data_IF_407266441859
#
_entry.id   IF_407266441859
#
_cell.length_a   1.000
_cell.length_b   1.000
_cell.length_c   1.000
_cell.angle_alpha   90.00
_cell.angle_beta   90.00
_cell.angle_gamma   90.00
#
_symmetry.space_group_name_H-M   'P 1'
#
loop_
_entity.id
_entity.type
_entity.pdbx_description
1 polymer ?
#
# COMPACT_ATOMS: atom_id res chain seq x y z
N UNK A 1 -25.74 17.28 1.73
CA UNK A 1 -25.43 16.35 3.00
C UNK A 1 -25.50 16.80 4.19
N UNK A 2 -25.71 15.96 5.28
CA UNK A 2 -25.59 17.01 6.95
C UNK A 2 -24.16 16.60 7.29
N UNK A 3 -23.86 16.90 8.37
CA UNK A 3 -22.61 16.69 9.43
C UNK A 3 -22.34 14.96 9.70
N UNK A 4 -23.58 14.93 10.07
CA UNK A 4 -24.17 13.69 10.71
C UNK A 4 -23.87 12.59 9.21
N UNK A 5 -24.37 13.01 8.00
CA UNK A 5 -24.58 11.79 6.85
C UNK A 5 -22.86 11.49 6.68
N UNK A 6 -22.29 12.70 6.63
CA UNK A 6 -20.60 12.20 6.14
C UNK A 6 -19.92 11.23 7.45
N UNK A 7 -20.44 11.81 8.22
CA UNK A 7 -20.03 10.83 9.74
C UNK A 7 -20.04 9.46 9.41
N UNK A 8 -21.33 9.40 9.02
CA UNK A 8 -21.92 7.49 8.60
C UNK A 8 -21.16 7.15 7.62
N UNK A 9 -21.29 7.75 6.72
CA UNK A 9 -20.38 7.46 5.30
C UNK A 9 -18.69 7.15 5.77
N UNK A 10 -18.03 7.77 6.21
CA UNK A 10 -16.79 7.54 6.56
C UNK A 10 -16.76 6.23 7.41
N UNK A 11 -17.39 5.70 8.22
CA UNK A 11 -17.31 4.88 8.73
C UNK A 11 -17.66 3.42 7.99
N UNK A 12 -18.80 3.74 6.77
CA UNK A 12 -18.84 2.59 6.20
C UNK A 12 -18.21 2.51 4.70
N UNK A 13 -17.02 3.46 4.62
CA UNK A 13 -15.82 3.34 3.92
C UNK A 13 -14.69 2.92 4.95
N UNK A 14 -14.31 3.27 6.02
CA UNK A 14 -13.19 2.43 6.49
C UNK A 14 -13.40 1.26 6.67
N UNK A 15 -14.56 0.99 7.29
CA UNK A 15 -14.29 -0.25 7.63
C UNK A 15 -14.18 -1.44 7.04
N UNK A 16 -14.40 -1.91 5.75
CA UNK A 16 -14.64 -2.49 4.61
C UNK A 16 -13.06 -2.63 3.98
N UNK A 17 -12.38 -0.79 4.01
CA UNK A 17 -11.50 -0.84 3.61
C UNK A 17 -10.22 -1.59 4.38
N UNK A 18 -10.81 -1.29 5.81
CA UNK A 18 -9.81 -2.08 7.09
C UNK A 18 -9.70 -3.60 6.77
N UNK A 19 -11.08 -3.91 6.34
CA UNK A 19 -11.35 -5.50 6.44
C UNK A 19 -10.37 -5.75 5.10
N UNK A 20 -10.34 -5.21 4.18
CA UNK A 20 -9.66 -5.13 3.01
C UNK A 20 -8.35 -6.03 3.13
N UNK A 21 -7.93 -4.96 3.77
CA UNK A 21 -6.30 -4.60 3.98
C UNK A 21 -5.83 -6.03 4.87
N UNK A 22 -6.82 -6.09 5.76
CA UNK A 22 -6.31 -7.16 6.76
C UNK A 22 -6.23 -8.75 6.08
N UNK A 23 -7.33 -8.61 5.10
CA UNK A 23 -7.56 -9.90 4.46
C UNK A 23 -6.16 -10.29 3.29
N UNK A 24 -5.80 -9.12 3.00
CA UNK A 24 -4.05 -9.09 2.23
C UNK A 24 -3.40 -9.59 2.82
N UNK A 25 -2.83 -8.60 4.37
CA UNK A 25 -2.31 -9.37 5.00
C UNK A 25 -2.19 -10.97 5.58
N UNK A 26 -3.43 -10.99 5.70
CA UNK A 26 -3.61 -12.44 6.05
C UNK A 26 -3.12 -13.91 5.31
N UNK A 27 -3.90 -13.30 4.00
CA UNK A 27 -3.59 -14.18 3.21
C UNK A 27 -1.72 -14.61 2.91
N UNK A 28 -0.94 -13.97 2.66
CA UNK A 28 0.65 -13.47 2.79
C UNK A 28 1.09 -14.70 4.26
N UNK A 29 0.34 -14.31 4.75
CA UNK A 29 0.74 -14.62 6.56
C UNK A 29 0.77 -16.17 6.12
N UNK A 30 -0.42 -16.77 5.63
CA UNK A 30 -1.13 -18.55 5.52
C UNK A 30 -0.40 -18.70 3.92
N UNK A 31 -0.20 -18.08 2.67
CA UNK A 31 1.11 -18.76 2.08
C UNK A 31 1.94 -18.98 2.23
N UNK A 32 2.64 -18.40 3.26
CA UNK A 32 4.13 -18.37 3.65
C UNK A 32 3.77 -19.91 4.74
N UNK A 33 3.08 -20.23 5.34
CA UNK A 33 2.65 -21.15 6.56
C UNK A 33 2.32 -22.03 5.54
N UNK A 34 1.54 -22.38 4.62
CA UNK A 34 1.69 -23.55 4.04
C UNK A 34 2.49 -23.97 3.12
N UNK A 35 3.55 -22.87 3.01
CA UNK A 35 4.71 -22.97 1.54
C UNK A 35 5.90 -24.16 2.80
N UNK A 36 5.84 -23.62 3.89
CA UNK A 36 7.13 -24.17 5.30
C UNK A 36 6.70 -25.75 5.25
N UNK A 37 5.45 -25.74 5.34
CA UNK A 37 4.85 -27.05 5.84
C UNK A 37 5.14 -28.10 4.04
N UNK A 38 5.49 -27.97 3.16
CA UNK A 38 6.25 -28.54 1.89
C UNK A 38 7.27 -28.22 1.89
N UNK A 39 8.11 -27.29 2.43
CA UNK A 39 9.56 -27.01 2.40
C UNK A 39 10.42 -25.13 2.43
N UNK A 40 11.02 -25.58 3.42
CA UNK A 40 11.69 -24.46 3.92
C UNK A 40 12.44 -23.66 2.65
N UNK A 41 13.53 -24.40 1.98
CA UNK A 41 14.02 -24.29 0.35
C UNK A 41 12.74 -23.38 -0.34
N UNK A 42 11.59 -23.96 -0.40
CA UNK A 42 10.75 -23.69 -1.39
C UNK A 42 9.81 -22.34 -0.98
N UNK A 43 10.21 -21.93 0.82
CA UNK A 43 9.54 -20.67 0.85
C UNK A 43 10.80 -19.47 0.79
N UNK A 44 11.89 -20.05 1.01
CA UNK A 44 13.02 -18.96 0.70
C UNK A 44 13.66 -18.45 -0.80
N UNK A 45 12.99 -19.43 -1.71
CA UNK A 45 12.63 -19.24 -3.19
C UNK A 45 11.41 -18.55 -3.38
N UNK A 46 10.33 -18.71 -3.11
CA UNK A 46 9.09 -17.66 -2.80
C UNK A 46 8.90 -16.69 -2.36
N UNK A 47 9.60 -16.58 -1.31
CA UNK A 47 9.86 -15.31 -1.04
C UNK A 47 10.64 -14.11 -1.17
N UNK A 48 11.36 -14.65 -1.86
CA UNK A 48 12.18 -13.63 -2.93
C UNK A 48 11.88 -13.04 -4.30
N UNK A 49 11.11 -14.21 -4.74
CA UNK A 49 9.76 -13.40 -6.29
C UNK A 49 8.63 -12.61 -5.74
N UNK A 50 8.16 -12.92 -4.15
CA UNK A 50 7.22 -11.99 -3.89
C UNK A 50 7.82 -11.14 -3.27
N UNK A 51 8.78 -10.68 -2.85
CA UNK A 51 9.54 -9.48 -2.56
C UNK A 51 9.49 -8.57 -4.01
N UNK A 52 10.11 -9.38 -5.85
CA UNK A 52 10.43 -8.15 -6.76
C UNK A 52 8.82 -7.92 -7.24
N UNK A 53 7.88 -9.45 -7.10
CA UNK A 53 6.48 -9.16 -7.49
C UNK A 53 6.12 -7.78 -6.66
N UNK A 54 5.74 -7.36 -5.56
CA UNK A 54 5.72 -6.42 -4.33
C UNK A 54 5.84 -5.26 -5.39
N UNK A 55 7.16 -4.95 -5.63
CA UNK A 55 7.69 -3.86 -6.44
C UNK A 55 7.28 -3.61 -7.36
N UNK A 56 6.78 -4.69 -8.21
CA UNK A 56 5.73 -4.31 -9.51
C UNK A 56 4.86 -3.46 -8.87
N UNK A 57 4.14 -4.91 -7.83
CA UNK A 57 2.58 -4.13 -7.65
C UNK A 57 2.46 -2.33 -7.18
N UNK A 58 3.76 -2.06 -6.75
CA UNK A 58 4.03 -1.00 -6.27
C UNK A 58 3.75 0.10 -7.34
N UNK A 59 3.95 -0.43 -8.40
CA UNK A 59 4.38 0.50 -9.56
C UNK A 59 2.37 0.74 -10.35
N UNK A 60 1.75 -0.39 -10.08
CA UNK A 60 0.68 -0.87 -11.00
C UNK A 60 -0.33 0.27 -9.54
N UNK A 61 0.09 0.18 -8.60
CA UNK A 61 -0.80 1.25 -7.25
C UNK A 61 -0.81 2.40 -8.13
N UNK A 62 0.47 3.17 -8.42
CA UNK A 62 0.56 4.43 -8.26
C UNK A 62 -0.27 4.86 -9.88
N UNK A 63 -0.77 3.80 -10.69
CA UNK A 63 -1.68 4.49 -11.87
C UNK A 63 -3.32 4.51 -11.47
N UNK A 64 -3.29 3.64 -10.56
CA UNK A 64 -4.53 3.24 -9.79
C UNK A 64 -4.67 4.11 -9.04
N UNK A 65 -4.21 4.84 -7.57
CA UNK A 65 -4.22 5.87 -6.90
C UNK A 65 -4.68 7.10 -7.79
N UNK A 66 -3.93 7.15 -8.85
CA UNK A 66 -4.24 8.54 -9.70
C UNK A 66 -5.83 8.63 -9.99
N UNK A 67 -6.06 7.94 -10.50
CA UNK A 67 -7.44 7.20 -10.97
C UNK A 67 -8.40 7.48 -9.53
N UNK A 68 -8.01 6.89 -8.92
CA UNK A 68 -9.18 7.03 -7.80
C UNK A 68 -9.41 8.46 -6.76
N UNK A 69 -8.40 9.33 -7.26
CA UNK A 69 -8.87 10.38 -6.77
C UNK A 69 -9.40 11.44 -8.05
N UNK A 70 -8.89 10.91 -9.04
CA UNK A 70 -9.82 11.54 -9.96
C UNK A 70 -11.17 11.26 -10.48
N UNK A 71 -11.37 9.43 -10.24
CA UNK A 71 -13.21 9.08 -9.94
C UNK A 71 -13.30 10.24 -8.76
N UNK A 72 -13.03 10.54 -7.82
CA UNK A 72 -13.56 11.07 -6.45
C UNK A 72 -13.82 12.54 -7.25
N UNK A 73 -13.24 13.09 -7.70
CA UNK A 73 -13.58 14.16 -7.91
C UNK A 73 -14.40 14.28 -9.11
N UNK A 74 -14.47 13.78 -10.20
CA UNK A 74 -15.42 13.64 -11.25
C UNK A 74 -16.90 12.86 -10.50
N UNK A 75 -16.75 12.22 -9.90
CA UNK A 75 -18.16 11.89 -8.75
C UNK A 75 -19.16 13.11 -8.17
N UNK A 76 -17.66 13.58 -7.28
CA UNK A 76 -18.22 14.87 -6.77
C UNK A 76 -19.06 15.76 -7.58
N UNK A 77 -18.71 15.82 -8.82
CA UNK A 77 -18.50 17.14 -9.51
C UNK A 77 -19.79 16.60 -10.88
N UNK A 78 -19.74 15.32 -11.49
CA UNK A 78 -21.23 14.91 -11.76
C UNK A 78 -20.68 14.98 -13.18
N UNK A 79 -19.56 14.80 -13.21
CA UNK A 79 -18.36 14.92 -14.71
C UNK A 79 -18.16 13.29 -15.26
N UNK A 80 -19.61 12.44 -15.50
CA UNK A 80 -19.40 11.47 -16.19
C UNK A 80 -18.88 10.44 -17.05
N UNK A 81 -18.77 11.66 -18.46
CA UNK A 81 -17.96 11.45 -19.26
C UNK A 81 -16.42 11.20 -18.92
N UNK A 82 -16.15 12.29 -18.14
CA UNK A 82 -14.60 12.60 -17.93
C UNK A 82 -14.35 11.66 -16.70
N UNK A 83 -14.88 10.89 -15.49
CA UNK A 83 -15.15 9.72 -15.14
C UNK A 83 -14.80 8.33 -15.75
N UNK A 84 -15.60 8.14 -16.79
CA UNK A 84 -15.61 7.07 -18.24
C UNK A 84 -14.16 7.23 -18.92
N UNK A 85 -13.50 8.36 -18.85
CA UNK A 85 -12.43 8.71 -19.50
C UNK A 85 -11.00 8.41 -19.06
N UNK A 86 -11.54 8.73 -17.54
CA UNK A 86 -9.90 8.80 -16.84
C UNK A 86 -9.85 7.11 -16.69
N UNK A 87 -11.32 6.35 -16.24
CA UNK A 87 -11.14 4.84 -15.84
C UNK A 87 -10.80 4.12 -17.33
N UNK A 88 -10.88 4.67 -18.33
CA UNK A 88 -10.41 3.92 -19.82
C UNK A 88 -9.04 3.90 -19.61
N UNK A 89 -8.40 5.39 -19.70
CA UNK A 89 -6.97 5.75 -19.73
C UNK A 89 -6.49 4.56 -18.52
N UNK A 90 -6.78 4.66 -17.59
CA UNK A 90 -5.83 4.25 -16.41
C UNK A 90 -6.17 2.48 -16.41
N UNK A 91 -7.08 2.11 -17.13
CA UNK A 91 -7.40 0.36 -17.92
C UNK A 91 -5.92 0.48 -19.01
N UNK A 92 -6.24 1.53 -19.52
CA UNK A 92 -5.12 1.56 -20.70
C UNK A 92 -3.71 0.94 -20.43
N UNK A 93 -3.46 2.47 -19.42
CA UNK A 93 -1.86 2.22 -19.02
C UNK A 93 -1.52 1.20 -18.33
N UNK A 94 -2.66 0.57 -17.10
CA UNK A 94 -1.68 -0.08 -16.25
C UNK A 94 -1.98 -1.74 -17.48
N UNK A 95 -3.03 -1.43 -18.36
CA UNK A 95 -2.63 -2.96 -19.08
C UNK A 95 -2.08 -3.03 -19.48
N UNK A 96 -1.17 -1.97 -20.64
CA UNK A 96 0.05 -1.72 -21.44
C UNK A 96 1.51 -2.42 -20.26
N UNK A 97 1.25 -1.55 -18.99
CA UNK A 97 2.48 -1.94 -18.21
C UNK A 97 2.45 -3.02 -18.14
N UNK A 98 1.82 -3.57 -17.57
CA UNK A 98 1.44 -4.56 -17.12
C UNK A 98 1.81 -5.59 -18.14
N UNK A 99 1.12 -5.97 -19.11
CA UNK A 99 2.01 -7.01 -20.57
C UNK A 99 3.22 -6.82 -20.78
N UNK A 100 3.63 -5.25 -20.34
CA UNK A 100 5.06 -5.28 -20.42
C UNK A 100 5.74 -5.67 -19.46
N UNK A 101 5.46 -5.30 -17.91
CA UNK A 101 6.68 -6.11 -17.36
C UNK A 101 5.61 -7.98 -16.92
N UNK A 102 4.87 -8.22 -17.34
CA UNK A 102 4.33 -9.29 -17.44
C UNK A 102 5.03 -10.38 -18.20
N UNK A 103 6.00 -9.79 -19.33
CA UNK A 103 7.07 -10.41 -20.53
C UNK A 103 8.23 -9.94 -20.22
N UNK A 104 8.31 -9.01 -19.56
CA UNK A 104 10.01 -8.74 -18.71
C UNK A 104 9.88 -10.05 -17.60
N UNK A 105 8.92 -9.92 -16.84
CA UNK A 105 8.90 -11.12 -15.52
C UNK A 105 9.38 -12.62 -16.41
N UNK A 106 8.60 -12.53 -17.58
CA UNK A 106 8.68 -14.19 -18.13
C UNK A 106 10.02 -14.56 -18.81
N UNK A 107 10.27 -13.59 -19.77
CA UNK A 107 11.51 -13.55 -20.20
C UNK A 107 13.18 -14.20 -19.90
N UNK A 108 13.12 -12.71 -18.52
CA UNK A 108 14.32 -12.55 -17.78
C UNK A 108 14.02 -12.48 -16.30
N UNK A 109 13.37 -13.63 -15.92
CA UNK A 109 13.44 -14.31 -14.84
C UNK A 109 14.46 -15.03 -14.23
N UNK A 110 15.16 -15.51 -14.87
CA UNK A 110 16.66 -16.41 -14.65
C UNK A 110 17.66 -15.10 -14.44
N UNK A 111 17.55 -13.79 -15.08
CA UNK A 111 18.74 -12.99 -14.86
C UNK A 111 18.24 -12.45 -13.84
N UNK A 112 16.69 -12.09 -13.32
CA UNK A 112 16.58 -11.22 -12.39
C UNK A 112 16.93 -11.85 -11.22
N UNK A 113 16.41 -13.39 -10.94
CA UNK A 113 16.72 -14.03 -9.58
C UNK A 113 18.33 -14.42 -9.70
N UNK A 114 19.01 -14.49 -10.53
CA UNK A 114 20.75 -14.45 -10.43
C UNK A 114 20.92 -13.00 -9.74
N UNK A 115 20.43 -11.85 -10.24
CA UNK A 115 20.38 -10.13 -10.15
C UNK A 115 20.74 -10.05 -8.47
N UNK A 116 19.27 -10.20 -7.78
CA UNK A 116 18.75 -11.33 -6.46
C UNK A 116 19.80 -12.08 -5.90
N UNK A 117 20.55 -12.75 -6.06
CA UNK A 117 21.07 -13.80 -5.38
C UNK A 117 20.67 -15.12 -4.88
N UNK A 118 19.74 -15.27 -5.89
CA UNK A 118 19.16 -16.76 -5.15
C UNK A 118 20.28 -17.85 -5.70
N UNK A 119 20.14 -18.24 -4.43
CA UNK A 119 21.23 -19.67 -4.52
C UNK A 119 20.63 -20.66 -5.86
N UNK A 120 21.47 -21.62 -6.62
CA UNK A 120 21.29 -22.28 -7.61
C UNK A 120 20.23 -23.25 -7.20
N UNK A 121 20.90 -24.13 -6.30
CA UNK A 121 19.54 -24.95 -5.35
C UNK A 121 18.36 -24.68 -5.71
N UNK A 122 18.25 -23.06 -5.35
CA UNK A 122 16.64 -22.90 -5.46
C UNK A 122 16.19 -22.43 -6.78
N UNK A 123 16.70 -22.16 -7.53
CA UNK A 123 16.39 -21.48 -8.75
C UNK A 123 15.35 -22.12 -9.63
N UNK A 124 15.40 -23.16 -9.47
CA UNK A 124 14.39 -24.34 -10.15
C UNK A 124 12.87 -24.18 -9.94
N UNK A 125 12.67 -23.78 -8.06
CA UNK A 125 11.53 -23.30 -8.08
C UNK A 125 11.04 -21.97 -7.70
N UNK A 126 12.16 -20.98 -7.50
CA UNK A 126 12.02 -20.17 -8.23
C UNK A 126 11.72 -19.09 -9.89
N UNK A 127 12.02 -20.24 -10.51
CA UNK A 127 11.85 -20.00 -12.08
C UNK A 127 10.53 -20.09 -12.26
N UNK A 128 9.58 -21.30 -11.78
CA UNK A 128 8.83 -21.75 -12.06
C UNK A 128 7.53 -21.01 -11.53
N UNK A 129 7.59 -19.83 -10.23
CA UNK A 129 7.58 -19.52 -9.63
C UNK A 129 6.88 -18.23 -9.90
N UNK A 130 7.55 -17.48 -10.32
CA UNK A 130 7.98 -16.26 -11.06
C UNK A 130 7.88 -16.24 -12.54
N UNK A 131 7.86 -17.28 -13.15
CA UNK A 131 7.33 -17.33 -14.51
C UNK A 131 5.72 -17.05 -14.59
N UNK A 132 5.37 -18.42 -13.41
CA UNK A 132 3.86 -18.40 -13.74
C UNK A 132 3.05 -17.09 -12.78
N UNK A 133 3.93 -16.82 -11.96
CA UNK A 133 2.69 -15.71 -11.19
C UNK A 133 3.03 -14.05 -11.87
N UNK A 134 4.90 -14.14 -12.54
CA UNK A 134 4.86 -12.56 -13.62
C UNK A 134 4.29 -12.80 -14.48
N UNK A 135 4.29 -13.64 -15.44
CA UNK A 135 3.85 -13.73 -16.58
C UNK A 135 2.12 -13.40 -16.62
N UNK A 136 1.31 -13.29 -15.44
CA UNK A 136 -0.14 -13.07 -15.38
C UNK A 136 0.00 -12.11 -14.47
N UNK A 137 0.95 -11.08 -14.04
CA UNK A 137 0.79 -10.20 -13.29
C UNK A 137 0.07 -8.75 -13.57
N UNK A 138 -0.24 -8.69 -14.94
CA UNK A 138 -1.40 -8.10 -15.48
C UNK A 138 -2.36 -8.18 -15.24
N UNK A 139 -3.31 -9.14 -14.60
CA UNK A 139 -4.52 -9.21 -13.89
C UNK A 139 -4.84 -8.75 -12.80
N UNK A 140 -3.55 -8.44 -11.76
CA UNK A 140 -3.30 -7.48 -10.63
C UNK A 140 -3.24 -6.27 -11.14
N UNK A 141 -2.56 -5.66 -12.29
CA UNK A 141 -2.59 -4.36 -12.55
C UNK A 141 -3.99 -3.82 -12.82
N UNK A 142 -4.92 -4.80 -13.49
CA UNK A 142 -5.87 -4.21 -13.91
C UNK A 142 -7.17 -4.56 -12.33
N UNK A 143 -7.05 -5.74 -11.63
CA UNK A 143 -7.93 -5.57 -10.54
C UNK A 143 -7.41 -4.51 -9.32
N UNK A 144 -6.86 -3.71 -9.95
CA UNK A 144 -6.28 -2.58 -9.13
C UNK A 144 -6.72 -1.35 -9.35
N UNK A 145 -6.47 -1.06 -10.39
CA UNK A 145 -7.68 0.24 -11.06
C UNK A 145 -9.55 -0.50 -11.19
N UNK A 146 -9.89 -1.39 -11.02
CA UNK A 146 -11.35 -1.89 -11.08
C UNK A 146 -11.46 -0.98 -9.47
N UNK A 147 -10.65 -2.41 -8.41
CA UNK A 147 -11.21 -1.74 -7.37
C UNK A 147 -10.86 -0.38 -6.99
N UNK A 148 -9.85 0.20 -7.30
CA UNK A 148 -9.38 1.76 -7.07
C UNK A 148 -11.05 2.77 -7.71
N UNK A 149 -11.27 2.32 -8.86
CA UNK A 149 -12.44 3.71 -9.39
C UNK A 149 -13.91 2.81 -8.49
N UNK A 150 -13.94 1.77 -7.98
CA UNK A 150 -15.26 1.40 -7.36
C UNK A 150 -15.51 1.58 -5.94
N UNK A 151 -13.92 2.05 -5.53
CA UNK A 151 -13.68 2.60 -3.53
C UNK A 151 -13.73 3.88 -4.09
N UNK A 152 -13.85 4.46 -5.01
CA UNK A 152 -13.85 6.23 -5.39
C UNK A 152 -15.68 6.35 -5.51
N UNK A 153 -16.25 5.11 -5.97
CA UNK A 153 -17.72 5.41 -6.34
C UNK A 153 -18.48 4.78 -4.73
N UNK A 154 -18.06 5.19 -3.50
CA UNK A 154 -18.46 4.15 -2.53
C UNK A 154 -18.84 2.75 -2.64
N UNK A 155 -18.09 2.18 -3.69
CA UNK A 155 -18.34 0.47 -3.65
C UNK A 155 -17.58 -0.13 -2.84
N UNK A 156 -17.44 0.20 -1.81
CA UNK A 156 -15.98 -0.34 -1.11
C UNK A 156 -15.99 -1.61 -0.83
N UNK A 157 -17.45 -1.96 -0.21
CA UNK A 157 -17.62 -3.41 0.07
C UNK A 157 -17.37 -4.76 -1.15
N UNK A 158 -17.60 -4.00 -2.39
CA UNK A 158 -17.39 -5.43 -3.49
C UNK A 158 -15.77 -5.14 -3.56
N UNK A 159 -14.61 -4.47 -3.60
CA UNK A 159 -13.62 -5.11 -3.50
C UNK A 159 -13.23 -5.85 -2.42
N UNK A 160 -13.63 -5.38 -1.14
CA UNK A 160 -13.71 -6.27 -0.77
C UNK A 160 -14.08 -7.88 -0.37
N UNK A 161 -15.14 -7.82 -1.02
CA UNK A 161 -15.83 -9.50 -1.00
C UNK A 161 -15.16 -9.84 -1.66
N UNK A 162 -14.75 -9.62 -3.04
CA UNK A 162 -13.81 -9.90 -3.94
C UNK A 162 -12.58 -10.92 -3.10
N UNK A 163 -11.85 -9.67 -2.34
CA UNK A 163 -10.63 -10.22 -1.78
C UNK A 163 -10.76 -11.31 -0.98
N UNK A 164 -11.67 -11.08 -0.29
CA UNK A 164 -12.12 -12.42 0.84
C UNK A 164 -12.92 -13.86 -0.37
N UNK A 165 -13.41 -13.33 -1.17
CA UNK A 165 -13.56 -14.90 -2.07
C UNK A 165 -12.30 -15.12 -2.89
N UNK A 166 -11.76 -14.28 -3.22
CA UNK A 166 -10.27 -14.93 -3.93
C UNK A 166 -8.98 -15.76 -2.56
N UNK A 167 -9.12 -15.13 -1.88
CA UNK A 167 -8.23 -15.30 -0.76
C UNK A 167 -8.59 -16.73 -0.11
N UNK A 168 -10.32 -17.43 -0.01
CA UNK A 168 -10.38 -18.36 0.21
C UNK A 168 -9.86 -19.36 -0.99
N UNK A 169 -10.33 -18.71 -2.57
CA UNK A 169 -9.71 -19.46 -3.43
C UNK A 169 -8.70 -19.84 -3.63
N UNK A 170 -7.76 -19.18 -3.14
CA UNK A 170 -6.16 -19.05 -3.06
C UNK A 170 -6.02 -20.28 -2.24
N UNK A 171 -6.55 -20.17 -0.87
CA UNK A 171 -6.48 -21.10 0.48
C UNK A 171 -6.25 -22.71 -0.04
N UNK A 172 -7.86 -22.55 -0.63
CA UNK A 172 -7.93 -24.18 -1.18
C UNK A 172 -7.58 -24.57 -2.20
N UNK A 173 -6.98 -23.67 -3.37
CA UNK A 173 -6.09 -23.65 -4.38
C UNK A 173 -5.00 -24.53 -3.88
N UNK A 174 -4.46 -23.63 -3.35
CA UNK A 174 -3.12 -24.00 -2.43
C UNK A 174 -3.05 -25.39 -1.86
N UNK A 175 -4.11 -25.91 -0.90
CA UNK A 175 -4.43 -26.86 -0.29
C UNK A 175 -4.52 -28.33 -1.34
N UNK A 176 -4.89 -27.70 -2.45
CA UNK A 176 -5.32 -28.93 -3.34
C UNK A 176 -4.23 -29.01 -4.06
N UNK A 177 -3.04 -27.85 -4.63
CA UNK A 177 -1.86 -28.10 -5.72
C UNK A 177 -1.02 -28.39 -4.77
N UNK A 178 -0.72 -27.57 -3.67
CA UNK A 178 0.28 -27.87 -3.13
C UNK A 178 0.89 -29.56 -2.51
N UNK A 179 -0.22 -29.61 -1.95
CA UNK A 179 0.11 -31.13 -1.17
C UNK A 179 -1.20 -32.20 -1.84
N UNK A 180 -1.22 -31.89 -3.08
CA UNK A 180 -2.24 -32.98 -4.11
C UNK A 180 -3.14 -33.54 -3.20
N UNK A 181 -4.23 -32.53 -2.71
CA UNK A 181 -5.75 -33.51 -2.06
C UNK A 181 -6.77 -33.43 -3.08
N UNK A 182 -7.28 -34.07 -3.24
CA UNK A 182 -8.51 -34.35 -3.73
C UNK A 182 -8.36 -34.83 -4.79
N UNK A 183 -7.15 -35.59 -5.10
CA UNK A 183 -6.89 -36.35 -6.69
C UNK A 183 -6.05 -35.15 -7.20
N UNK A 184 -5.98 -34.35 -6.84
CA UNK A 184 -5.20 -33.29 -7.51
C UNK A 184 -3.69 -34.19 -7.59
N UNK A 185 -2.73 -33.59 -8.75
CA UNK A 185 -1.55 -33.87 -8.37
C UNK A 185 -0.61 -33.10 -7.40
N UNK A 186 0.45 -33.52 -6.51
CA UNK A 186 0.80 -32.69 -5.99
C UNK A 186 2.39 -31.96 -6.73
N UNK A 187 1.95 -30.40 -6.59
CA UNK A 187 2.54 -30.11 -7.80
C UNK A 187 3.80 -28.86 -6.81
N UNK A 188 3.79 -29.31 -5.65
CA UNK A 188 4.45 -28.30 -4.74
C UNK A 188 4.70 -26.70 -4.71
N UNK A 189 5.54 -25.91 -5.35
CA UNK A 189 5.93 -24.95 -5.49
C UNK A 189 4.56 -24.64 -6.76
N UNK A 190 5.07 -24.96 -8.03
CA UNK A 190 4.13 -24.59 -9.34
C UNK A 190 2.75 -24.41 -8.42
N UNK A 191 2.21 -25.64 -8.26
CA UNK A 191 0.93 -25.34 -7.56
C UNK A 191 0.27 -24.41 -6.60
N UNK A 192 1.34 -23.52 -6.13
CA UNK A 192 1.34 -22.55 -5.28
C UNK A 192 1.15 -21.29 -6.46
N UNK A 193 1.86 -21.28 -7.37
CA UNK A 193 2.20 -20.45 -8.41
C UNK A 193 0.72 -20.71 -9.28
N UNK A 194 0.35 -21.94 -9.57
CA UNK A 194 -0.80 -22.17 -10.43
C UNK A 194 -2.14 -21.49 -9.54
N UNK A 195 -2.14 -21.50 -7.72
CA UNK A 195 -3.63 -20.91 -7.44
C UNK A 195 -3.28 -19.82 -6.96
N UNK A 196 -1.95 -19.03 -7.17
CA UNK A 196 -2.15 -17.66 -6.83
C UNK A 196 -2.26 -16.63 -8.31
N UNK A 197 -2.35 -17.72 -9.53
CA UNK A 197 -1.81 -16.74 -10.42
C UNK A 197 -3.32 -16.62 -10.96
N UNK A 198 -4.35 -17.78 -10.87
CA UNK A 198 -5.65 -18.07 -11.05
C UNK A 198 -6.72 -17.70 -10.20
N UNK A 199 -6.11 -17.18 -8.83
CA UNK A 199 -6.60 -16.25 -7.97
C UNK A 199 -6.94 -15.06 -8.46
N UNK A 200 -6.01 -14.56 -8.54
CA UNK A 200 -5.63 -13.18 -9.63
C UNK A 200 -6.50 -13.11 -11.02
N UNK A 201 -6.35 -13.67 -11.37
CA UNK A 201 -7.91 -14.31 -12.86
C UNK A 201 -8.68 -13.86 -12.66
N UNK A 202 -9.43 -14.79 -11.23
CA UNK A 202 -11.03 -14.57 -10.91
C UNK A 202 -11.05 -13.23 -10.41
N UNK A 203 -10.21 -12.52 -9.82
CA UNK A 203 -10.43 -11.55 -8.89
C UNK A 203 -10.48 -10.29 -9.58
N UNK A 204 -9.62 -10.35 -10.89
CA UNK A 204 -10.03 -9.40 -12.29
C UNK A 204 -11.53 -9.34 -12.91
N UNK A 205 -11.63 -10.68 -13.02
CA UNK A 205 -12.69 -10.60 -13.79
C UNK A 205 -14.12 -10.45 -12.95
N UNK A 206 -14.22 -10.77 -11.74
CA UNK A 206 -15.02 -9.90 -10.66
C UNK A 206 -15.31 -8.82 -10.41
N UNK A 207 -14.33 -8.24 -9.78
CA UNK A 207 -13.96 -7.04 -10.14
C UNK A 207 -14.65 -6.03 -11.92
N UNK A 208 -14.36 -6.08 -12.55
CA UNK A 208 -14.49 -6.33 -13.98
C UNK A 208 -15.85 -6.13 -14.33
N UNK A 209 -16.82 -7.62 -13.79
CA UNK A 209 -17.91 -7.66 -13.99
C UNK A 209 -18.63 -6.49 -12.95
N UNK A 210 -18.84 -6.57 -11.63
CA UNK A 210 -19.31 -5.75 -10.77
C UNK A 210 -18.80 -4.48 -11.08
N UNK A 211 -18.31 -4.11 -11.97
CA UNK A 211 -18.09 -2.77 -12.43
C UNK A 211 -18.04 -2.08 -13.31
N UNK A 212 -18.65 -3.09 -14.40
CA UNK A 212 -19.76 -2.69 -15.36
C UNK A 212 -20.79 -2.88 -15.02
N UNK A 213 -21.60 -3.77 -14.28
CA UNK A 213 -22.66 -3.86 -13.71
C UNK A 213 -23.43 -2.63 -13.05
N UNK A 214 -22.43 -2.52 -11.87
CA UNK A 214 -22.79 -1.70 -10.18
C UNK A 214 -22.49 0.01 -10.95
N UNK A 215 -21.30 0.39 -11.33
CA UNK A 215 -20.92 1.11 -11.59
C UNK A 215 -20.82 2.34 -12.63
N UNK A 216 -20.21 1.70 -13.83
CA UNK A 216 -20.04 2.15 -15.57
C UNK A 216 -20.85 1.39 -16.65
N UNK A 217 -22.29 1.02 -16.25
CA UNK A 217 -22.93 0.18 -17.07
C UNK A 217 -22.65 0.56 -18.57
N UNK A 218 -22.38 1.39 -18.98
CA UNK A 218 -22.28 1.96 -20.29
C UNK A 218 -21.10 2.51 -20.11
N UNK A 219 -20.00 2.43 -20.97
CA UNK A 219 -18.69 2.81 -21.72
C UNK A 219 -18.43 2.64 -22.89
N UNK A 220 -19.17 4.40 -23.14
CA UNK A 220 -19.00 4.79 -24.77
C UNK A 220 -17.98 4.84 -25.56
N UNK A 221 -17.53 3.78 -26.17
CA UNK A 221 -15.52 3.97 -27.10
C UNK A 221 -15.99 5.22 -27.56
N UNK A 222 -16.53 5.95 -28.26
CA UNK A 222 -16.80 7.46 -28.74
C UNK A 222 -16.10 8.27 -27.58
N UNK A 223 -15.99 7.99 -26.20
CA UNK A 223 -15.76 9.01 -25.60
C UNK A 223 -14.59 9.19 -25.57
N UNK A 224 -13.46 8.40 -25.92
CA UNK A 224 -12.04 8.22 -26.43
C UNK A 224 -11.93 8.66 -28.09
N UNK A 225 -12.37 9.37 -28.73
CA UNK A 225 -12.28 10.07 -29.87
C UNK A 225 -12.88 11.16 -29.81
N UNK A 226 -12.05 12.28 -29.69
CA UNK A 226 -10.64 11.75 -30.02
C UNK A 226 -9.72 11.42 -28.78
N UNK A 227 -8.97 10.92 -28.70
CA UNK A 227 -8.09 10.54 -27.20
C UNK A 227 -7.92 11.30 -26.30
N UNK A 228 -8.38 10.82 -24.89
CA UNK A 228 -8.60 12.43 -23.77
C UNK A 228 -7.43 12.33 -22.84
N UNK A 229 -6.35 13.18 -23.83
CA UNK A 229 -5.28 13.23 -23.49
C UNK A 229 -4.85 14.55 -22.40
N UNK A 230 -5.94 14.69 -22.06
CA UNK A 230 -5.99 15.59 -20.93
C UNK A 230 -6.20 14.63 -19.34
N UNK A 231 -7.02 13.69 -19.50
CA UNK A 231 -7.17 12.79 -18.44
C UNK A 231 -5.90 11.75 -18.38
N UNK A 232 -5.03 11.72 -19.35
CA UNK A 232 -3.61 11.54 -19.17
C UNK A 232 -2.85 11.87 -18.64
N UNK A 233 -2.61 12.75 -19.12
CA UNK A 233 -1.80 14.14 -18.28
C UNK A 233 -2.41 14.40 -16.67
N UNK A 234 -3.47 14.50 -16.32
CA UNK A 234 -4.07 14.30 -15.31
C UNK A 234 -3.57 12.97 -14.03
N UNK A 235 -3.74 12.26 -14.72
CA UNK A 235 -3.29 10.71 -14.41
C UNK A 235 -1.49 10.54 -13.72
N UNK A 236 -1.24 10.96 -14.75
CA UNK A 236 0.52 10.70 -14.90
C UNK A 236 0.99 12.05 -14.04
N UNK A 237 0.62 13.25 -13.73
CA UNK A 237 0.53 13.79 -12.93
C UNK A 237 0.39 13.81 -11.35
N UNK A 238 -0.20 13.03 -10.99
CA UNK A 238 -0.76 12.39 -10.02
C UNK A 238 0.08 11.23 -9.55
N UNK A 239 0.07 10.62 -10.28
CA UNK A 239 0.85 9.19 -10.14
C UNK A 239 2.28 9.05 -10.26
N UNK A 240 3.20 9.80 -11.10
CA UNK A 240 4.46 10.10 -11.51
C UNK A 240 5.15 10.58 -10.31
N UNK A 241 4.57 11.73 -9.36
CA UNK A 241 5.08 12.23 -8.08
C UNK A 241 5.01 11.33 -7.01
N UNK A 242 3.80 10.41 -7.10
CA UNK A 242 3.55 9.58 -5.87
C UNK A 242 4.30 8.27 -6.30
N UNK A 243 4.61 7.75 -7.62
CA UNK A 243 5.72 6.47 -7.86
C UNK A 243 6.92 7.30 -7.54
N UNK A 244 7.62 8.54 -7.89
CA UNK A 244 8.91 8.88 -7.38
C UNK A 244 9.06 8.65 -5.90
N UNK A 245 8.21 8.86 -5.06
CA UNK A 245 8.43 9.29 -3.63
C UNK A 245 8.50 7.93 -2.91
N UNK A 246 7.94 6.89 -3.44
CA UNK A 246 7.87 5.28 -3.28
C UNK A 246 9.13 5.06 -3.17
N UNK A 247 9.79 4.93 -4.57
CA UNK A 247 11.24 4.26 -4.91
C UNK A 247 11.76 5.36 -3.74
N UNK A 248 12.12 6.21 -4.37
CA UNK A 248 13.05 7.37 -3.07
C UNK A 248 12.79 6.89 -1.14
N UNK A 249 11.36 6.38 -0.94
CA UNK A 249 10.92 5.79 0.30
C UNK A 249 12.22 4.53 0.57
N UNK A 250 11.45 3.32 -0.31
CA UNK A 250 12.09 1.97 -0.88
C UNK A 250 13.84 2.05 -0.54
N UNK A 251 14.48 3.04 -1.51
CA UNK A 251 15.64 3.03 -2.05
C UNK A 251 16.22 3.51 0.10
N UNK A 252 15.54 4.39 0.47
CA UNK A 252 15.89 4.79 1.81
C UNK A 252 16.27 4.12 2.78
N UNK A 253 14.94 3.28 2.63
CA UNK A 253 14.97 1.92 3.39
C UNK A 253 16.29 1.22 3.72
N UNK A 254 16.33 0.99 2.58
CA UNK A 254 17.78 -0.09 1.92
C UNK A 254 18.84 0.63 2.94
N UNK A 255 18.73 1.59 2.26
CA UNK A 255 20.14 2.06 3.61
C UNK A 255 20.16 2.12 4.36
N UNK A 256 18.66 2.74 5.25
CA UNK A 256 18.60 2.37 6.46
C UNK A 256 19.05 1.15 7.34
N UNK A 257 18.51 -0.02 6.25
CA UNK A 257 18.89 -1.58 6.50
C UNK A 257 20.17 -1.31 6.49
N UNK A 258 21.30 -1.19 5.85
CA UNK A 258 22.67 -1.30 5.58
C UNK A 258 23.27 -0.45 6.92
N UNK A 259 22.67 0.94 7.35
CA UNK A 259 23.16 1.29 8.80
C UNK A 259 23.38 0.23 9.76
N UNK A 260 21.94 0.05 9.76
CA UNK A 260 21.50 -1.07 11.43
C UNK A 260 21.80 -2.39 11.21
N UNK A 261 22.17 -2.62 10.14
CA UNK A 261 23.30 -4.43 10.30
C UNK A 261 24.47 -4.07 10.46
N UNK A 262 25.43 -2.62 10.61
CA UNK A 262 26.33 -2.42 10.89
C UNK A 262 26.65 -2.12 12.44
N UNK A 263 25.40 -2.20 12.92
CA UNK A 263 25.33 -1.76 14.59
C UNK A 263 25.13 -3.13 15.22
N UNK A 264 24.06 -4.18 14.60
CA UNK A 264 24.37 -5.58 15.56
C UNK A 264 23.22 -6.10 14.52
N UNK A 265 23.14 -7.19 14.77
CA UNK A 265 22.26 -8.47 14.69
C UNK A 265 21.22 -8.50 15.28
N UNK A 266 21.40 -8.15 16.58
CA UNK A 266 20.39 -8.20 17.74
C UNK A 266 19.23 -6.46 17.40
N UNK A 267 20.11 -5.45 16.40
CA UNK A 267 19.68 -4.48 16.62
C UNK A 267 18.58 -4.68 15.00
N UNK A 268 19.09 -5.30 14.04
CA UNK A 268 18.37 -6.07 12.91
C UNK A 268 17.01 -7.13 13.49
N UNK A 269 17.21 -7.59 14.57
CA UNK A 269 16.19 -8.44 14.59
C UNK A 269 15.02 -7.62 15.12
N UNK A 270 15.27 -6.61 16.16
CA UNK A 270 14.63 -6.11 17.08
C UNK A 270 14.07 -4.98 16.49
N UNK A 271 14.40 -4.14 15.14
CA UNK A 271 13.67 -3.56 13.91
C UNK A 271 12.97 -4.58 13.13
N UNK A 272 13.41 -5.31 13.10
CA UNK A 272 12.34 -6.77 12.02
C UNK A 272 10.86 -6.99 13.22
N UNK A 273 10.90 -7.07 14.17
CA UNK A 273 9.85 -7.32 15.54
C UNK A 273 9.37 -6.41 15.92
N UNK A 274 9.49 -5.28 16.20
CA UNK A 274 9.03 -3.48 16.11
C UNK A 274 8.31 -3.82 14.85
N UNK A 275 8.58 -3.87 13.65
CA UNK A 275 8.02 -3.01 12.53
C UNK A 275 7.14 -4.10 12.18
N UNK A 276 6.92 -5.55 12.76
CA UNK A 276 5.85 -5.85 12.64
C UNK A 276 4.55 -5.85 13.03
N UNK A 277 5.02 -5.35 14.35
CA UNK A 277 3.72 -5.08 15.46
C UNK A 277 3.61 -3.92 14.97
N UNK A 278 4.32 -2.30 15.00
CA UNK A 278 4.11 -1.16 14.54
C UNK A 278 2.87 -1.34 13.01
N UNK A 279 3.13 -2.31 12.41
CA UNK A 279 1.81 -2.59 11.16
C UNK A 279 0.86 -2.80 11.31
N UNK A 280 0.20 -3.28 12.49
CA UNK A 280 -1.21 -3.69 13.10
C UNK A 280 -1.96 -2.05 13.02
N UNK A 281 -1.13 -1.49 13.67
CA UNK A 281 -1.42 0.15 14.46
C UNK A 281 -1.49 1.09 13.03
N UNK A 282 -0.68 1.09 12.27
CA UNK A 282 -0.28 1.48 10.86
C UNK A 282 -2.13 0.90 10.22
N UNK A 283 -2.46 0.05 10.32
CA UNK A 283 -3.42 -0.24 9.38
C UNK A 283 -4.57 0.57 9.85
N UNK A 284 -4.98 0.74 11.22
CA UNK A 284 -6.04 1.56 11.22
C UNK A 284 -5.86 3.16 10.84
N UNK A 285 -4.77 3.68 10.75
CA UNK A 285 -4.46 5.19 10.64
C UNK A 285 -4.57 4.91 8.64
N UNK A 286 -4.17 4.17 7.85
CA UNK A 286 -3.90 3.81 6.67
C UNK A 286 -5.53 4.08 6.05
N UNK A 287 -6.39 3.08 6.63
CA UNK A 287 -7.76 2.39 6.36
C UNK A 287 -8.53 3.82 6.57
N UNK A 288 -8.47 4.63 7.91
CA UNK A 288 -9.38 5.45 8.14
C UNK A 288 -8.99 6.80 7.00
N UNK A 289 -7.90 7.29 6.40
CA UNK A 289 -7.47 8.07 5.89
C UNK A 289 -7.91 7.82 4.18
N UNK A 290 -7.69 6.21 3.52
CA UNK A 290 -8.20 6.29 2.54
C UNK A 290 -9.93 6.24 2.53
N UNK A 291 -10.60 5.92 3.60
CA UNK A 291 -11.67 6.23 3.59
C UNK A 291 -12.52 8.14 3.55
N UNK A 292 -11.66 8.25 3.84
CA UNK A 292 -11.54 10.21 4.03
C UNK A 292 -11.81 10.71 3.30
N UNK A 293 -10.18 10.44 2.45
CA UNK A 293 -9.88 10.55 1.41
C UNK A 293 -10.76 10.94 0.11
N UNK A 294 -11.34 9.85 0.09
CA UNK A 294 -12.28 9.65 -1.08
C UNK A 294 -13.83 10.73 -0.84
N UNK A 295 -13.81 10.36 0.39
CA UNK A 295 -14.84 11.64 0.31
C UNK A 295 -14.34 12.76 0.33
N UNK A 296 -13.34 13.45 1.23
CA UNK A 296 -12.54 14.62 0.79
C UNK A 296 -12.74 14.92 -0.97
N UNK A 297 -12.32 14.10 -2.08
CA UNK A 297 -11.89 14.19 -3.34
C UNK A 297 -13.86 14.63 -3.89
N UNK A 298 -14.30 13.77 -3.32
CA UNK A 298 -16.22 14.09 -3.32
C UNK A 298 -16.68 15.50 -3.02
N UNK A 299 -16.20 15.90 -2.29
CA UNK A 299 -16.27 17.30 -1.62
C UNK A 299 -15.96 18.37 -2.32
N UNK A 300 -14.40 17.69 -2.80
CA UNK A 300 -13.56 18.72 -3.60
C UNK A 300 -13.95 19.23 -5.07
N UNK A 301 -14.84 17.86 -5.81
CA UNK A 301 -15.34 17.74 -6.77
C UNK A 301 -16.51 18.89 -6.97
N UNK A 302 -17.29 18.81 -6.19
CA UNK A 302 -18.47 19.70 -5.16
C UNK A 302 -18.02 21.26 -5.14
N UNK A 303 -17.11 21.52 -5.25
CA UNK A 303 -16.27 22.56 -5.16
C UNK A 303 -16.90 22.80 -3.43
N UNK A 304 -17.02 21.99 -2.60
CA UNK A 304 -17.26 22.01 -0.97
C UNK A 304 -16.35 22.11 -0.35
N UNK A 305 -15.00 23.12 -0.12
CA UNK A 305 -14.16 23.09 0.41
C UNK A 305 -14.03 23.20 1.59
N UNK A 306 -15.11 24.09 2.17
CA UNK A 306 -15.38 24.12 3.78
C UNK A 306 -15.43 23.11 4.12
N UNK A 307 -16.30 22.73 3.78
CA UNK A 307 -16.50 20.62 4.65
C UNK A 307 -15.80 19.48 4.09
N UNK A 308 -15.07 20.09 3.15
CA UNK A 308 -13.66 19.25 2.89
C UNK A 308 -12.91 19.11 3.71
N UNK A 309 -12.73 20.43 4.37
CA UNK A 309 -11.95 21.09 5.50
C UNK A 309 -12.19 20.34 6.59
N UNK A 310 -13.31 20.37 6.88
CA UNK A 310 -13.91 20.05 8.16
C UNK A 310 -13.95 18.50 8.42
N UNK A 311 -14.86 17.90 7.45
CA UNK A 311 -14.44 16.37 7.53
C UNK A 311 -13.04 15.65 7.39
N UNK A 312 -12.33 16.27 6.91
CA UNK A 312 -10.47 16.35 7.24
C UNK A 312 -10.26 16.24 8.41
N UNK A 313 -10.28 17.75 8.97
CA UNK A 313 -9.91 17.60 10.49
C UNK A 313 -10.65 16.77 11.43
N UNK A 314 -12.01 15.94 11.09
CA UNK A 314 -12.59 15.15 11.60
C UNK A 314 -12.22 13.48 11.98
N UNK A 315 -11.76 13.32 10.54
CA UNK A 315 -11.49 11.87 10.67
C UNK A 315 -9.88 11.69 10.96
N UNK A 316 -8.81 13.12 10.52
CA UNK A 316 -7.62 13.00 11.55
C UNK A 316 -7.86 13.20 13.38
N UNK A 317 -8.65 13.83 13.65
CA UNK A 317 -8.55 13.30 15.28
C UNK A 317 -9.21 12.37 15.62
N UNK A 318 -9.59 11.27 14.73
CA UNK A 318 -10.13 10.49 15.19
C UNK A 318 -8.89 8.81 14.83
N UNK A 319 -8.38 8.96 13.37
CA UNK A 319 -7.54 8.49 13.36
C UNK A 319 -6.14 8.85 14.48
N UNK A 320 -5.79 9.87 14.84
CA UNK A 320 -5.13 9.97 15.64
C UNK A 320 -4.94 9.69 16.80
N UNK A 321 -6.63 9.70 17.81
CA UNK A 321 -6.92 9.21 18.84
C UNK A 321 -6.81 7.28 18.70
N UNK A 322 -6.98 6.58 17.51
CA UNK A 322 -7.16 5.40 17.42
C UNK A 322 -5.55 5.14 17.36
N UNK A 323 -4.67 5.72 17.02
CA UNK A 323 -3.57 5.47 16.54
C UNK A 323 -2.04 5.56 17.46
N UNK A 324 -2.90 6.76 18.48
CA UNK A 324 -1.42 7.17 19.94
C UNK A 324 -2.36 5.76 20.96
N UNK A 325 -4.06 5.73 20.97
CA UNK A 325 -4.17 4.52 21.84
C UNK A 325 -3.39 3.20 21.05
N UNK A 326 -3.50 2.70 20.40
CA UNK A 326 -2.93 1.47 19.82
C UNK A 326 -1.29 1.34 19.95
N UNK A 327 -0.76 2.35 19.46
CA UNK A 327 0.81 2.71 19.83
C UNK A 327 1.05 2.45 21.61
N UNK A 328 0.34 3.22 21.94
CA UNK A 328 0.72 3.43 23.44
C UNK A 328 0.43 2.09 24.50
N UNK A 329 -0.51 1.00 24.14
CA UNK A 329 -0.73 -0.23 24.40
C UNK A 329 0.18 -0.93 23.86
N UNK A 330 0.81 -0.56 22.26
CA UNK A 330 1.36 -1.66 22.07
C UNK A 330 3.75 -1.22 22.58
N UNK A 331 3.58 0.12 23.21
CA UNK A 331 4.30 0.08 23.84
C UNK A 331 4.41 -0.32 25.68
N UNK A 332 3.77 0.61 25.95
CA UNK A 332 2.81 -1.00 27.26
C UNK A 332 3.03 -2.18 27.49
N UNK A 333 2.54 -2.40 26.57
CA UNK A 333 2.94 -4.11 26.31
C UNK A 333 3.92 -4.89 25.39
N UNK A 334 5.00 -4.35 24.88
CA UNK A 334 6.14 -4.73 24.75
C UNK A 334 6.88 -5.30 25.27
N UNK A 335 6.90 -5.05 26.38
CA UNK A 335 8.26 -6.39 27.11
C UNK A 335 7.32 -7.98 27.02
N UNK A 336 6.14 -7.67 27.36
CA UNK A 336 5.10 -8.90 27.37
C UNK A 336 5.43 -9.75 26.06
N UNK A 337 4.77 -9.15 25.00
CA UNK A 337 5.02 -9.65 23.43
C UNK A 337 6.12 -9.73 22.39
N UNK A 338 7.55 -8.86 22.59
CA UNK A 338 8.41 -9.19 22.57
C UNK A 338 9.34 -10.56 23.16
N UNK A 339 9.21 -10.96 24.53
CA UNK A 339 9.40 -12.00 25.28
C UNK A 339 9.15 -13.16 24.68
N UNK A 340 7.21 -12.97 23.78
CA UNK A 340 6.77 -14.54 23.19
C UNK A 340 7.38 -14.62 22.08
N UNK A 341 8.30 -13.46 21.53
CA UNK A 341 8.91 -13.55 20.52
C UNK A 341 10.44 -14.26 20.26
N UNK A 342 11.10 -13.60 21.72
CA UNK A 342 12.79 -13.96 21.75
C UNK A 342 12.67 -14.43 23.48
N UNK A 343 13.99 -15.04 23.75
CA UNK A 343 14.51 -14.66 25.29
C UNK A 343 15.96 -13.90 25.29
N UNK A 344 16.11 -13.55 24.13
CA UNK A 344 17.15 -12.36 24.34
C UNK A 344 16.89 -11.17 24.47
N UNK A 345 17.43 -10.75 25.77
CA UNK A 345 17.07 -9.54 26.97
C UNK A 345 17.34 -8.56 26.26
N UNK A 346 18.15 -8.39 25.20
CA UNK A 346 18.96 -7.33 24.66
C UNK A 346 18.39 -6.63 23.46
N UNK A 347 17.69 -7.44 22.65
CA UNK A 347 16.15 -7.60 21.81
C UNK A 347 15.07 -7.01 22.56
N UNK A 348 14.89 -7.39 23.66
CA UNK A 348 13.50 -7.03 24.39
C UNK A 348 14.19 -5.68 25.28
N UNK A 349 14.85 -5.50 25.63
CA UNK A 349 14.97 -3.94 26.31
C UNK A 349 14.96 -3.10 24.98
N UNK A 350 15.60 -3.22 24.07
CA UNK A 350 15.80 -2.43 22.51
C UNK A 350 14.74 -1.57 22.02
N UNK A 351 13.90 -3.61 22.16
CA UNK A 351 12.85 -3.17 21.88
C UNK A 351 11.91 -2.30 22.33
N UNK A 352 12.13 -2.41 23.20
CA UNK A 352 10.85 -1.66 24.53
C UNK A 352 11.21 -0.27 24.16
N UNK A 353 12.40 0.20 24.18
CA UNK A 353 12.76 1.61 23.93
C UNK A 353 12.44 1.98 22.31
N UNK A 354 12.42 1.14 21.34
CA UNK A 354 12.06 0.94 20.01
C UNK A 354 10.82 1.58 20.12
N UNK A 355 9.37 0.89 20.75
CA UNK A 355 8.33 1.30 21.17
C UNK A 355 7.71 2.30 21.58
N UNK A 356 8.26 2.90 22.54
CA UNK A 356 8.30 3.85 23.67
C UNK A 356 8.47 5.37 22.32
N UNK A 357 9.41 5.17 21.88
CA UNK A 357 10.14 6.61 20.80
C UNK A 357 9.13 6.23 19.53
N UNK A 358 8.55 4.99 19.04
CA UNK A 358 7.66 5.06 18.02
C UNK A 358 6.43 6.05 18.32
N UNK A 359 5.52 5.48 19.57
CA UNK A 359 4.52 6.09 19.92
C UNK A 359 4.64 7.85 19.83
N UNK A 360 5.86 8.40 20.24
CA UNK A 360 5.92 9.92 19.66
C UNK A 360 6.02 10.02 18.27
N UNK A 361 6.63 9.06 17.28
CA UNK A 361 7.04 9.11 15.82
C UNK A 361 5.75 8.74 15.17
N UNK A 362 4.25 8.43 16.18
CA UNK A 362 3.03 8.26 15.73
C UNK A 362 2.17 9.19 15.44
N UNK A 363 2.74 10.17 16.23
CA UNK A 363 2.24 11.48 15.84
C UNK A 363 2.51 12.00 14.79
N UNK A 364 3.45 12.26 14.25
CA UNK A 364 4.02 12.70 13.01
C UNK A 364 3.97 11.59 12.06
N UNK A 365 3.80 10.72 12.07
CA UNK A 365 2.98 9.18 11.15
C UNK A 365 1.84 9.76 10.95
N UNK A 366 0.69 9.57 11.56
CA UNK A 366 -0.39 10.32 11.04
C UNK A 366 -0.90 11.70 10.92
N UNK A 367 -0.17 12.31 11.18
CA UNK A 367 0.17 13.83 10.60
C UNK A 367 0.37 13.87 9.07
N UNK A 368 1.20 13.09 8.83
CA UNK A 368 2.20 12.84 7.64
C UNK A 368 0.87 12.01 6.62
N UNK A 369 0.66 10.91 7.06
CA UNK A 369 0.00 10.14 6.11
C UNK A 369 -1.45 10.64 5.73
N UNK A 370 -1.78 11.99 6.86
CA UNK A 370 -2.97 12.28 6.85
C UNK A 370 -3.28 13.19 6.04
N UNK A 371 -1.85 14.29 5.82
CA UNK A 371 -1.91 15.10 5.06
C UNK A 371 -1.34 14.92 3.61
N UNK A 372 -0.48 13.86 3.08
CA UNK A 372 -0.02 13.56 1.87
C UNK A 372 -1.42 13.11 1.67
N UNK A 373 -2.45 11.80 1.85
CA UNK A 373 -3.74 11.72 1.46
C UNK A 373 -4.95 12.59 0.96
N UNK A 374 -5.00 13.55 1.79
CA UNK A 374 -5.63 14.34 1.42
C UNK A 374 -5.45 15.69 0.41
N UNK A 375 -4.20 15.94 0.63
CA UNK A 375 -3.71 16.93 -0.10
C UNK A 375 -3.49 16.16 -1.42
N UNK A 376 -3.51 15.16 -1.78
CA UNK A 376 -3.33 14.25 -3.08
C UNK A 376 -5.24 14.65 -3.92
N UNK A 377 -5.92 13.97 -2.99
CA UNK A 377 -7.28 14.27 -2.55
C UNK A 377 -7.92 15.32 -3.28
N UNK A 378 -7.02 16.35 -3.05
CA UNK A 378 -7.36 17.79 -3.60
C UNK A 378 -6.73 18.17 -4.57
N UNK A 379 -5.59 17.42 -5.69
CA UNK A 379 -5.19 17.80 -6.49
C UNK A 379 -4.05 18.44 -6.12
N UNK A 380 -3.15 18.83 -5.09
CA UNK A 380 -1.82 19.53 -4.47
C UNK A 380 -1.32 17.86 -4.09
N UNK A 381 -0.97 17.42 -5.26
CA UNK A 381 -0.01 16.60 -5.62
C UNK A 381 1.30 16.64 -5.25
N UNK A 382 2.35 17.04 -5.47
CA UNK A 382 3.15 17.86 -5.63
C UNK A 382 4.27 17.98 -4.49
N UNK A 383 3.81 19.25 -3.98
CA UNK A 383 3.99 19.26 -2.44
C UNK A 383 4.06 18.33 -1.65
N UNK A 384 3.68 17.66 -1.30
CA UNK A 384 4.05 16.38 -0.39
C UNK A 384 4.71 15.44 -0.84
N UNK A 385 5.13 15.37 -2.20
CA UNK A 385 6.18 14.70 -2.36
C UNK A 385 7.61 15.05 -2.33
N UNK A 386 7.85 16.54 -2.52
CA UNK A 386 8.98 17.65 -2.56
C UNK A 386 9.55 17.06 -1.21
N UNK A 387 8.15 17.27 -0.23
CA UNK A 387 8.94 17.34 1.30
C UNK A 387 9.25 16.33 1.74
N UNK A 388 8.43 15.04 1.50
CA UNK A 388 8.71 14.12 1.64
C UNK A 388 10.20 13.31 1.39
N UNK A 389 10.57 13.63 -0.04
CA UNK A 389 11.85 13.38 -0.38
C UNK A 389 13.35 13.84 0.45
N UNK A 390 12.46 15.41 0.82
CA UNK A 390 13.53 15.64 1.14
C UNK A 390 14.04 15.47 2.34
N UNK A 391 13.07 15.69 3.36
CA UNK A 391 13.30 15.28 4.72
C UNK A 391 13.34 13.55 4.97
N UNK A 392 13.11 12.90 3.87
CA UNK A 392 13.52 11.38 4.11
C UNK A 392 15.04 11.21 3.78
N UNK A 393 15.79 11.70 3.38
CA UNK A 393 17.10 11.79 3.10
C UNK A 393 18.00 12.72 3.77
N UNK A 394 17.56 13.62 4.47
CA UNK A 394 17.90 14.89 5.19
C UNK A 394 18.14 13.80 6.67
N UNK A 395 16.49 13.86 7.02
CA UNK A 395 16.73 13.54 8.79
C UNK A 395 16.67 12.06 8.78
N UNK A 396 15.49 11.66 8.22
CA UNK A 396 15.64 9.85 8.54
C UNK A 396 16.74 8.95 7.93
N UNK A 397 17.43 9.70 6.64
CA UNK A 397 18.78 8.32 6.70
C UNK A 397 19.44 9.23 7.42
N UNK A 398 20.12 10.92 7.12
CA UNK A 398 21.11 11.98 7.46
C UNK A 398 21.25 11.62 9.15
N UNK A 399 20.35 11.92 9.21
CA UNK A 399 20.44 12.40 10.71
C UNK A 399 20.16 11.54 11.57
N UNK A 400 19.38 9.95 11.41
CA UNK A 400 19.30 8.85 11.85
C UNK A 400 20.81 8.45 11.79
N UNK A 401 21.34 8.26 10.65
CA UNK A 401 23.22 8.09 10.81
C UNK A 401 23.83 8.40 12.07
N UNK A 402 23.83 9.68 11.90
CA UNK A 402 24.61 10.32 12.73
C UNK A 402 24.21 9.86 14.47
N UNK A 403 22.98 10.02 14.67
CA UNK A 403 22.66 9.63 15.79
C UNK A 403 22.94 8.28 16.12
N UNK A 404 22.42 7.39 15.46
CA UNK A 404 22.76 6.09 15.74
C UNK A 404 24.13 5.19 16.12
N UNK A 405 25.06 5.46 14.97
CA UNK A 405 26.35 5.41 14.25
C UNK A 405 27.67 6.45 15.31
N UNK A 406 27.86 7.34 14.25
CA UNK A 406 29.05 8.69 15.08
C UNK A 406 28.65 8.40 16.62
N UNK A 407 26.64 8.61 17.25
CA UNK A 407 27.09 9.09 18.57
C UNK A 407 26.83 8.31 19.12
N UNK A 408 26.50 6.42 18.66
CA UNK A 408 26.93 5.44 19.59
C UNK A 408 25.32 5.04 20.31
N UNK A 409 24.30 5.70 20.06
CA UNK A 409 22.86 5.41 20.21
C UNK A 409 21.95 4.17 19.76
N UNK A 410 22.82 3.93 18.55
CA UNK A 410 22.36 2.63 17.91
C UNK A 410 21.06 2.59 17.25
N UNK A 411 20.54 1.28 17.31
CA UNK A 411 19.00 1.12 16.47
C UNK A 411 18.19 2.39 17.33
N UNK A 412 17.93 2.93 18.68
CA UNK A 412 17.68 3.41 19.82
C UNK A 412 17.43 4.92 19.13
N UNK A 413 18.92 5.66 18.80
CA UNK A 413 19.04 7.03 18.00
C UNK A 413 18.50 7.21 16.86
N UNK A 414 18.67 5.79 16.03
CA UNK A 414 17.81 6.37 14.35
C UNK A 414 16.68 6.04 14.75
N UNK A 415 16.18 5.42 15.36
CA UNK A 415 14.24 5.84 15.99
C UNK A 415 14.01 7.13 16.40
N UNK A 416 15.01 7.75 17.20
CA UNK A 416 14.64 9.52 17.27
C UNK A 416 14.61 10.31 15.89
N UNK A 417 15.94 9.85 15.01
CA UNK A 417 15.65 10.79 13.85
C UNK A 417 14.42 10.02 12.98
N UNK A 418 13.92 9.14 12.94
CA UNK A 418 12.49 8.74 12.51
C UNK A 418 11.32 9.47 12.81
N UNK A 419 11.70 9.38 14.19
CA UNK A 419 10.78 9.88 15.01
C UNK A 419 10.57 11.72 14.65
N UNK A 420 11.75 12.45 14.27
CA UNK A 420 11.91 13.41 14.19
C UNK A 420 11.91 13.84 12.51
N UNK A 421 11.56 13.24 11.57
CA UNK A 421 11.84 13.06 10.18
C UNK A 421 9.81 12.96 9.99
N UNK A 422 9.66 12.01 10.83
CA UNK A 422 7.81 11.93 10.60
C UNK A 422 6.95 13.53 11.39
N UNK A 423 7.57 13.85 11.78
CA UNK A 423 6.95 14.95 12.92
C UNK A 423 6.96 16.28 12.23
N UNK A 424 8.52 16.55 12.18
CA UNK A 424 8.64 17.72 10.92
C UNK A 424 8.18 17.77 9.52
N UNK A 425 8.13 16.35 8.87
CA UNK A 425 7.30 16.25 7.54
C UNK A 425 5.64 16.78 8.56
N UNK A 426 5.29 15.85 9.18
CA UNK A 426 3.62 16.22 9.79
C UNK A 426 3.58 17.39 10.09
N UNK A 427 4.18 18.46 10.54
CA UNK A 427 3.84 19.59 10.85
C UNK A 427 4.08 20.34 9.48
N UNK A 428 4.75 20.26 8.20
CA UNK A 428 5.21 21.20 7.04
C UNK A 428 3.69 20.91 6.64
N UNK A 429 3.02 19.15 6.28
CA UNK A 429 2.08 19.45 5.39
C UNK A 429 0.98 19.55 6.57
N UNK A 430 0.66 19.53 7.72
CA UNK A 430 -0.34 20.01 8.26
C UNK A 430 -0.75 21.26 8.08
N UNK A 431 0.83 22.31 8.72
CA UNK A 431 0.60 23.84 7.91
C UNK A 431 0.05 23.96 6.70
N UNK A 432 0.31 23.26 5.62
CA UNK A 432 -0.14 23.38 4.14
C UNK A 432 -1.37 22.91 4.04
N UNK A 433 -1.85 22.10 5.00
CA UNK A 433 -3.34 21.60 4.81
C UNK A 433 -4.41 23.01 5.49
N UNK A 434 -3.60 23.25 6.72
CA UNK A 434 -4.35 24.53 7.71
C UNK A 434 -4.15 26.03 6.70
N UNK A 435 -3.48 26.17 6.28
CA UNK A 435 -3.33 27.60 4.82
C UNK A 435 -4.36 27.11 4.06
N UNK A 436 -5.01 26.06 3.80
CA UNK A 436 -6.30 26.26 2.65
C UNK A 436 -5.07 26.28 1.29
N UNK A 437 -4.23 26.45 0.97
CA UNK A 437 -3.75 26.37 -0.25
C UNK A 437 -3.72 25.71 -1.27
N UNK A 438 -4.72 24.37 -0.77
CA UNK A 438 -5.16 23.08 -1.71
C UNK A 438 -6.28 23.85 -2.91
N UNK A 439 -6.97 24.62 -1.85
CA UNK A 439 -8.40 25.09 -2.48
C UNK A 439 -8.38 25.08 -3.87
N UNK A 440 -8.59 25.20 -4.88
CA UNK A 440 -8.87 25.63 -6.10
C UNK A 440 -8.13 24.64 -7.37
N UNK A 441 -6.94 23.95 -6.73
CA UNK A 441 -5.91 22.95 -7.32
C UNK A 441 -6.78 21.72 -8.03
N UNK A 442 -8.33 21.24 -7.82
CA UNK A 442 -8.77 19.84 -7.86
C UNK A 442 -8.80 20.23 -9.54
N UNK A 443 -9.04 19.12 -10.12
CA UNK A 443 -9.40 18.81 -11.73
C UNK A 443 -10.37 18.86 -12.30
N UNK A 444 -11.26 19.61 -11.45
CA UNK A 444 -12.57 19.66 -12.11
C UNK A 444 -13.01 20.87 -13.35
N UNK A 445 -12.09 21.88 -13.14
CA UNK A 445 -12.20 23.34 -13.87
C UNK A 445 -11.95 22.90 -15.44
#
# INVERSE_FOLDING_TARGET
MTDQSLKRQLRVLTIPVFIEMALVMLLGAVDTVMLSRYSDNSVAAVGLDNQLISLVFLVYQFFSMGAAILCAQYIGAGLRKRLVQVVGMALVVNLMLGLTVSALLFFYAEQLLHLMGLRPELMGDGLVYLRLTGALSFFQALSLTFSASLRSADKVIYPMAVTATVNVLNIVGNYALIFGHWGFPQLGVEGAAIATASSRAVAMVLLAVIHFRVHIPRFPLRYFRPIPWRELRNLLYIGIPAMSENISYCLSQVVITYFINQISNEALATRTYCHNMIMFVYLFCISITQGGDILVGHLVGQQRHQAAYVLGNYFFRWSMIITLTGSALLALSGESILSAFTDNQEIITMGVWVLVIDWFLEIGRTSNIFAVGTLRATGDAIYPVVIAIIFNWSIAVGLSYVIGIPLGYGLVGMWVGFALDENVRGIILMRRWRSGKWKGKGFTN
#
